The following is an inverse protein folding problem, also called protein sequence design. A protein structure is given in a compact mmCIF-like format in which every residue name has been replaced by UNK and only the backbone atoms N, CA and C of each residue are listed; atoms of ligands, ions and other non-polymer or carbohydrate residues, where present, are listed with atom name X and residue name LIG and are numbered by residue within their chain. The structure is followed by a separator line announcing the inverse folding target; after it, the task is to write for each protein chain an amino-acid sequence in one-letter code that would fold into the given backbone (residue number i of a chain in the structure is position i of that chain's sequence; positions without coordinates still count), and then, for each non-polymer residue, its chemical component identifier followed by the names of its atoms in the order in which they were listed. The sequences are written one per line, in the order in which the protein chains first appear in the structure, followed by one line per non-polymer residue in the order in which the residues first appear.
data_IF_342920978464
#
_entry.id   IF_342920978464
#
_cell.length_a   1.000
_cell.length_b   1.000
_cell.length_c   1.000
_cell.angle_alpha   90.00
_cell.angle_beta   90.00
_cell.angle_gamma   90.00
#
_symmetry.space_group_name_H-M   'P 1'
#
loop_
_entity.id
_entity.type
_entity.pdbx_description
1 polymer ?
#
# COMPACT_ATOMS: atom_id res chain seq x y z
N UNK A 1 -2.82 -4.05 -21.46
CA UNK A 1 -1.70 -3.56 -20.82
C UNK A 1 -1.53 -3.45 -19.37
N UNK A 2 -2.29 -2.89 -18.46
CA UNK A 2 -2.66 -2.56 -17.22
C UNK A 2 -2.01 -4.02 -16.31
N UNK A 3 -3.17 -4.98 -16.26
CA UNK A 3 -2.64 -6.18 -15.66
C UNK A 3 -1.61 -6.87 -16.16
N UNK A 4 -0.87 -7.06 -17.32
CA UNK A 4 0.19 -7.56 -17.54
C UNK A 4 1.42 -6.68 -17.42
N UNK A 5 1.89 -5.33 -17.17
CA UNK A 5 2.53 -4.52 -15.96
C UNK A 5 2.65 -4.97 -14.74
N UNK A 6 1.50 -4.81 -14.30
CA UNK A 6 1.17 -5.32 -12.77
C UNK A 6 1.85 -6.44 -12.13
N UNK A 7 1.31 -7.35 -13.31
CA UNK A 7 2.07 -8.87 -13.18
C UNK A 7 3.66 -9.13 -13.49
N UNK A 8 3.86 -8.39 -14.30
CA UNK A 8 5.12 -8.51 -14.58
C UNK A 8 6.06 -7.58 -13.64
N UNK A 9 5.76 -6.66 -12.81
CA UNK A 9 6.45 -5.87 -11.69
C UNK A 9 6.43 -6.69 -10.71
N UNK A 10 4.74 -7.32 -10.15
CA UNK A 10 4.75 -8.74 -9.19
C UNK A 10 5.79 -9.82 -9.26
N UNK A 11 5.85 -10.28 -10.27
CA UNK A 11 7.32 -11.36 -10.72
C UNK A 11 8.45 -10.79 -10.56
N UNK A 12 8.94 -9.50 -10.82
CA UNK A 12 10.17 -8.90 -10.91
C UNK A 12 10.39 -8.37 -9.33
N UNK A 13 9.47 -7.82 -8.39
CA UNK A 13 9.42 -7.76 -6.88
C UNK A 13 9.42 -8.61 -6.22
N UNK A 14 8.96 -9.88 -6.77
CA UNK A 14 9.10 -11.36 -6.05
C UNK A 14 10.03 -11.90 -5.89
N UNK A 15 11.15 -12.24 -7.24
CA UNK A 15 12.60 -12.37 -7.84
C UNK A 15 13.39 -11.36 -6.55
N UNK A 16 13.79 -10.06 -6.63
CA UNK A 16 13.98 -9.48 -5.94
C UNK A 16 14.54 -9.97 -4.16
N UNK A 17 12.98 -10.07 -3.72
CA UNK A 17 12.51 -10.66 -2.34
C UNK A 17 13.19 -11.71 -2.27
N UNK A 18 13.34 -12.99 -3.57
CA UNK A 18 14.13 -14.05 -3.17
C UNK A 18 15.49 -13.96 -2.99
N UNK A 19 16.09 -13.46 -4.06
CA UNK A 19 17.57 -12.97 -4.14
C UNK A 19 18.51 -12.15 -3.18
N UNK A 20 17.35 -11.15 -2.47
CA UNK A 20 17.94 -10.77 -0.55
C UNK A 20 17.95 -11.34 0.32
N UNK A 21 16.56 -11.83 0.45
CA UNK A 21 16.43 -13.33 1.65
C UNK A 21 17.22 -14.30 1.68
N UNK A 22 17.80 -14.80 0.71
CA UNK A 22 18.22 -15.95 0.33
C UNK A 22 20.36 -15.78 0.71
N UNK A 23 20.48 -14.46 0.69
CA UNK A 23 21.71 -13.75 1.80
C UNK A 23 21.27 -13.96 3.16
N UNK A 24 20.71 -13.72 3.80
CA UNK A 24 20.24 -13.69 4.85
C UNK A 24 20.41 -15.07 5.91
N UNK A 25 20.28 -16.25 5.36
CA UNK A 25 20.63 -17.79 6.37
C UNK A 25 19.72 -18.43 6.55
N UNK A 26 19.37 -18.96 6.74
CA UNK A 26 18.58 -19.81 7.79
C UNK A 26 18.11 -20.38 8.88
N UNK A 27 16.95 -19.16 9.30
CA UNK A 27 17.30 -19.28 10.18
C UNK A 27 14.90 -18.54 10.46
N UNK A 28 14.32 -19.01 11.48
CA UNK A 28 12.86 -19.18 11.69
C UNK A 28 12.21 -17.70 11.08
N UNK A 29 12.91 -16.91 11.67
CA UNK A 29 12.71 -15.57 11.19
C UNK A 29 12.99 -14.88 9.77
N UNK A 30 13.65 -15.60 9.18
CA UNK A 30 13.95 -15.26 7.39
C UNK A 30 12.94 -16.35 7.08
N UNK A 31 12.72 -17.22 6.89
CA UNK A 31 11.39 -18.17 6.64
C UNK A 31 10.14 -17.56 7.18
N UNK A 32 9.62 -16.62 8.01
CA UNK A 32 8.87 -15.84 8.28
C UNK A 32 8.45 -14.49 7.33
N UNK A 33 9.83 -13.95 7.18
CA UNK A 33 9.52 -12.81 6.56
C UNK A 33 9.50 -13.08 5.14
N UNK A 34 10.14 -14.27 4.57
CA UNK A 34 9.98 -14.86 3.23
C UNK A 34 8.46 -15.40 2.76
N UNK A 35 7.71 -16.02 4.08
CA UNK A 35 6.27 -16.07 3.80
C UNK A 35 5.54 -15.03 3.77
N UNK A 36 6.05 -13.66 4.40
CA UNK A 36 5.08 -12.79 4.42
C UNK A 36 5.02 -11.89 3.46
N UNK A 37 6.43 -12.75 2.70
CA UNK A 37 6.20 -11.45 1.17
C UNK A 37 6.17 -12.08 0.22
N UNK A 38 5.23 -13.14 0.49
CA UNK A 38 4.87 -14.38 -0.81
C UNK A 38 2.94 -13.55 -1.20
N UNK A 39 3.02 -13.49 -2.21
CA UNK A 39 1.59 -13.04 -3.31
C UNK A 39 1.03 -11.60 -3.21
N UNK A 40 0.44 -10.95 -2.83
CA UNK A 40 -0.20 -9.67 -2.99
C UNK A 40 -0.43 -9.27 -4.48
N UNK A 41 -0.89 -8.21 -4.70
CA UNK A 41 -1.58 -7.35 -5.95
C UNK A 41 -0.20 -6.55 -6.45
N UNK A 42 1.00 -6.55 -5.37
CA UNK A 42 2.26 -5.34 -5.60
C UNK A 42 1.62 -4.04 -5.99
N UNK A 43 0.61 -3.39 -5.55
CA UNK A 43 0.62 -2.24 -6.21
C UNK A 43 1.30 -1.21 -6.21
N UNK A 44 1.93 -1.12 -4.68
CA UNK A 44 2.23 -0.19 -4.14
C UNK A 44 4.06 0.02 -5.05
N UNK A 45 4.77 -1.14 -4.78
CA UNK A 45 5.81 -1.96 -5.64
C UNK A 45 5.51 -0.98 -7.29
N UNK A 46 4.67 -1.45 -7.71
CA UNK A 46 3.99 -1.32 -9.26
C UNK A 46 4.36 0.34 -9.29
N UNK A 47 3.73 0.88 -8.70
CA UNK A 47 3.39 2.20 -8.68
C UNK A 47 4.90 2.91 -8.77
N UNK A 48 6.11 2.42 -7.85
CA UNK A 48 6.86 2.71 -7.78
C UNK A 48 7.55 2.71 -8.76
N UNK A 49 7.44 1.38 -9.63
CA UNK A 49 8.25 1.18 -11.14
C UNK A 49 7.65 1.76 -12.44
N UNK A 50 6.07 2.04 -12.33
CA UNK A 50 5.53 3.26 -13.16
C UNK A 50 6.15 4.28 -13.32
N UNK A 51 5.79 4.99 -11.66
CA UNK A 51 6.43 6.35 -11.69
C UNK A 51 8.22 6.60 -12.26
N UNK A 52 9.09 5.41 -12.12
CA UNK A 52 10.38 5.63 -12.43
C UNK A 52 10.42 5.37 -13.80
N UNK A 53 9.30 4.70 -14.33
CA UNK A 53 9.47 4.58 -16.16
C UNK A 53 9.45 5.94 -16.72
N UNK A 54 8.36 6.67 -16.27
CA UNK A 54 7.81 7.87 -16.47
C UNK A 54 9.26 8.90 -16.63
N UNK A 55 9.86 8.43 -15.52
CA UNK A 55 11.16 9.85 -15.41
C UNK A 55 12.11 8.96 -16.49
N UNK A 56 11.84 8.26 -16.76
CA UNK A 56 13.43 7.58 -17.48
C UNK A 56 14.41 6.63 -16.64
N UNK A 57 13.96 6.38 -15.54
CA UNK A 57 15.08 5.28 -14.40
C UNK A 57 14.89 4.16 -14.94
N UNK A 58 16.39 3.24 -14.90
CA UNK A 58 16.41 1.88 -15.42
C UNK A 58 15.75 1.27 -14.11
N UNK A 59 15.04 0.01 -14.80
CA UNK A 59 14.30 -0.59 -14.01
C UNK A 59 14.86 -1.43 -12.51
N UNK A 60 15.99 -1.94 -13.37
CA UNK A 60 16.73 -2.50 -12.06
C UNK A 60 17.76 -1.41 -11.12
N UNK A 61 17.67 -0.41 -11.24
CA UNK A 61 17.37 0.98 -10.43
C UNK A 61 16.18 1.20 -9.63
N UNK A 62 15.16 1.06 -10.19
CA UNK A 62 13.96 1.36 -9.69
C UNK A 62 13.15 0.31 -8.74
N UNK A 63 13.64 -1.14 -9.35
CA UNK A 63 13.60 -2.39 -8.20
C UNK A 63 13.99 -2.47 -6.70
N UNK A 64 14.89 -1.41 -6.44
CA UNK A 64 15.31 -1.87 -5.25
C UNK A 64 14.31 -0.70 -4.08
N UNK A 65 13.79 0.27 -4.45
CA UNK A 65 12.70 0.87 -3.95
C UNK A 65 11.56 0.35 -3.77
N UNK A 66 11.26 -0.03 -5.36
CA UNK A 66 9.70 -0.90 -5.20
C UNK A 66 9.59 -1.98 -4.24
N UNK A 67 10.79 -2.67 -3.77
CA UNK A 67 10.43 -3.75 -3.28
C UNK A 67 11.13 -3.48 -1.67
N UNK A 68 11.34 -2.38 -1.28
CA UNK A 68 11.48 -1.70 -0.13
C UNK A 68 10.19 -1.38 0.22
N UNK A 69 9.25 -0.67 -0.42
CA UNK A 69 7.85 -0.37 -0.52
C UNK A 69 6.89 -1.40 0.09
N UNK A 70 7.41 -2.59 -0.59
CA UNK A 70 6.35 -4.03 -0.35
C UNK A 70 7.15 -4.82 0.78
N UNK A 71 8.11 -4.26 0.92
CA UNK A 71 8.81 -4.91 2.59
C UNK A 71 8.05 -4.13 3.58
N UNK A 72 8.07 -2.95 3.21
CA UNK A 72 7.20 -2.12 4.38
C UNK A 72 5.95 -2.28 4.57
N UNK A 73 5.03 -2.79 3.15
CA UNK A 73 3.73 -3.15 3.48
C UNK A 73 3.69 -4.40 4.38
N UNK A 74 4.27 -5.07 4.13
CA UNK A 74 4.51 -6.69 4.52
C UNK A 74 4.73 -6.77 6.28
N UNK A 75 5.42 -6.28 6.55
CA UNK A 75 5.75 -5.68 7.89
C UNK A 75 4.53 -5.47 8.78
N UNK A 76 4.08 -3.64 7.92
CA UNK A 76 2.71 -3.37 8.76
C UNK A 76 1.68 -4.84 8.69
N UNK A 77 1.20 -5.56 7.62
CA UNK A 77 0.30 -6.26 7.82
C UNK A 77 0.62 -7.66 8.56
N UNK A 78 1.95 -8.19 9.02
CA UNK A 78 2.49 -9.06 9.88
C UNK A 78 2.22 -8.66 11.38
N UNK A 79 2.35 -7.47 11.66
CA UNK A 79 1.58 -6.51 12.66
C UNK A 79 0.37 -6.33 12.85
N UNK A 80 -0.21 -5.65 11.98
CA UNK A 80 -1.65 -5.95 12.66
C UNK A 80 -2.68 -7.54 12.15
N UNK A 81 -1.72 -8.17 12.13
CA UNK A 81 -2.29 -9.42 11.92
C UNK A 81 -2.25 -9.98 13.64
N UNK A 82 -1.14 -9.81 14.42
CA UNK A 82 -0.79 -10.18 15.59
C UNK A 82 -2.26 -10.12 16.75
N UNK A 83 -2.46 -10.94 17.77
CA UNK A 83 -3.76 -11.04 18.32
C UNK A 83 -3.74 -9.84 19.29
N UNK A 84 -2.88 -8.93 19.45
CA UNK A 84 -2.93 -7.39 19.92
C UNK A 84 -3.45 -6.19 18.87
N UNK A 85 -3.76 -6.76 18.12
CA UNK A 85 -4.39 -6.13 17.12
C UNK A 85 -5.52 -6.46 16.10
N UNK A 86 -5.17 -6.81 14.81
CA UNK A 86 -6.34 -7.34 14.28
C UNK A 86 -6.95 -8.98 14.42
N UNK A 87 -6.07 -9.31 15.23
CA UNK A 87 -6.28 -11.43 15.52
C UNK A 87 -6.44 -12.03 14.43
N UNK A 88 -5.88 -11.89 13.38
CA UNK A 88 -6.41 -12.02 11.93
C UNK A 88 -5.61 -13.74 11.40
N UNK A 89 -5.90 -14.83 11.84
CA UNK A 89 -5.34 -16.24 11.93
C UNK A 89 -5.41 -16.36 10.22
N UNK A 90 -5.97 -15.89 8.98
CA UNK A 90 -5.48 -16.26 7.47
C UNK A 90 -5.23 -14.81 6.94
N UNK A 91 -4.36 -14.73 6.28
CA UNK A 91 -4.20 -13.46 5.20
C UNK A 91 -3.52 -14.18 3.70
N UNK A 92 -4.24 -13.79 2.72
CA UNK A 92 -4.15 -14.10 1.19
C UNK A 92 -4.67 -15.41 1.21
N UNK A 93 -5.74 -16.08 2.19
CA UNK A 93 -5.54 -17.52 2.02
C UNK A 93 -4.33 -18.26 2.93
N UNK A 94 -3.44 -17.85 3.44
CA UNK A 94 -2.78 -18.87 4.28
C UNK A 94 -2.67 -18.39 5.64
N UNK A 95 -2.25 -19.46 6.69
CA UNK A 95 -1.86 -18.50 8.05
C UNK A 95 -1.15 -17.65 8.08
N UNK A 96 -1.38 -16.76 8.78
CA UNK A 96 -0.17 -15.45 9.28
C UNK A 96 0.84 -15.98 9.77
N UNK A 97 1.44 -14.84 9.97
CA UNK A 97 2.86 -15.48 11.11
C UNK A 97 2.90 -15.75 12.22
N UNK A 98 2.45 -15.17 12.69
CA UNK A 98 1.56 -15.60 14.71
C UNK A 98 1.45 -16.91 14.38
N UNK A 99 0.39 -17.39 13.76
CA UNK A 99 -0.19 -18.67 13.54
C UNK A 99 0.47 -19.88 13.16
N UNK A 100 1.47 -19.30 12.48
CA UNK A 100 2.27 -20.35 11.41
C UNK A 100 3.09 -20.73 12.16
N UNK A 101 4.12 -19.90 13.41
CA UNK A 101 5.24 -19.24 14.02
C UNK A 101 4.60 -19.61 15.50
N UNK A 102 5.29 -18.08 15.87
CA UNK A 102 4.66 -17.46 17.16
C UNK A 102 5.04 -16.29 16.86
N UNK A 103 3.52 -15.85 17.79
CA UNK A 103 3.84 -13.96 18.30
C UNK A 103 5.28 -13.28 18.10
N UNK A 104 6.31 -14.61 18.94
CA UNK A 104 7.98 -13.63 19.20
C UNK A 104 8.15 -13.55 17.33
N UNK A 105 8.34 -14.44 16.72
CA UNK A 105 8.77 -14.51 15.11
C UNK A 105 8.06 -13.51 14.49
N UNK A 106 6.36 -13.53 14.32
CA UNK A 106 5.93 -12.43 13.55
C UNK A 106 6.58 -10.95 14.40
N UNK A 107 6.63 -10.43 15.44
CA UNK A 107 7.40 -8.99 15.80
C UNK A 107 8.73 -9.25 15.65
N UNK A 108 9.29 -10.19 14.95
CA UNK A 108 10.88 -9.88 14.92
C UNK A 108 10.72 -10.06 13.25
N UNK A 109 9.85 -10.71 12.46
CA UNK A 109 9.87 -10.49 11.01
C UNK A 109 9.08 -8.97 10.36
N UNK A 110 8.57 -8.82 11.37
CA UNK A 110 8.21 -7.52 11.22
C UNK A 110 9.40 -6.30 11.46
N UNK A 111 9.95 -6.29 12.36
CA UNK A 111 10.72 -5.19 12.54
C UNK A 111 11.84 -5.58 11.26
N UNK A 112 12.35 -6.81 10.94
CA UNK A 112 13.28 -7.03 10.00
C UNK A 112 13.01 -6.79 8.49
N UNK A 113 11.74 -6.89 8.59
CA UNK A 113 10.93 -6.11 7.13
C UNK A 113 10.87 -4.81 7.19
N UNK A 114 10.55 -3.85 8.38
CA UNK A 114 10.61 -3.00 8.28
C UNK A 114 11.93 -2.19 8.29
N UNK A 115 13.12 -2.89 8.83
CA UNK A 115 14.23 -2.35 8.40
C UNK A 115 14.94 -2.51 7.03
N UNK A 116 14.71 -3.43 6.42
CA UNK A 116 15.00 -4.44 5.44
C UNK A 116 14.41 -3.13 4.31
N UNK A 117 13.39 -2.56 4.55
CA UNK A 117 12.54 -1.51 3.59
C UNK A 117 13.28 -0.17 3.46
N UNK A 118 13.62 0.11 4.71
CA UNK A 118 14.90 1.31 4.79
C UNK A 118 16.02 0.86 3.57
N UNK A 119 16.98 -0.26 4.33
CA UNK A 119 18.05 -0.99 3.47
C UNK A 119 18.15 -0.55 1.98
N UNK A 120 16.77 -1.53 1.23
CA UNK A 120 16.59 -1.76 0.15
C UNK A 120 16.18 -0.22 -0.56
N UNK A 121 15.75 1.13 0.02
CA UNK A 121 15.60 1.91 -0.60
C UNK A 121 16.56 3.10 -0.42
N UNK A 122 17.89 2.84 0.31
CA UNK A 122 18.81 3.38 0.47
C UNK A 122 20.42 2.18 -0.18
N UNK A 123 19.92 1.79 -0.91
CA UNK A 123 20.97 0.61 -1.55
C UNK A 123 21.91 1.71 -2.41
N UNK A 124 22.94 1.70 -2.95
CA UNK A 124 23.92 1.82 -3.44
C UNK A 124 23.67 2.00 -5.47
N UNK A 125 22.83 0.96 -5.85
CA UNK A 125 21.83 1.17 -7.03
C UNK A 125 20.95 2.11 -7.01
N UNK A 126 20.49 2.36 -6.40
CA UNK A 126 18.93 3.58 -6.13
C UNK A 126 19.65 5.05 -6.77
N UNK A 127 21.00 5.32 -6.98
CA UNK A 127 21.16 6.77 -7.10
C UNK A 127 22.35 7.65 -5.88
N UNK A 128 22.32 8.83 -6.34
CA UNK A 128 23.30 9.57 -5.75
C UNK A 128 23.01 9.62 -3.87
N UNK A 129 23.71 9.92 -2.96
CA UNK A 129 23.61 10.19 -1.58
C UNK A 129 22.24 10.78 -1.48
N UNK A 130 22.01 11.89 -2.22
CA UNK A 130 20.95 12.45 -1.91
C UNK A 130 19.70 12.21 -2.28
N UNK A 131 19.39 11.32 -3.08
CA UNK A 131 18.52 10.82 -3.74
C UNK A 131 18.18 10.00 -2.72
N UNK A 132 19.02 9.11 -2.37
CA UNK A 132 18.82 7.75 -1.44
C UNK A 132 18.30 8.53 0.55
N UNK A 133 18.94 9.19 0.18
CA UNK A 133 18.22 10.17 1.47
C UNK A 133 16.90 11.09 1.79
N UNK A 134 16.48 11.35 0.61
CA UNK A 134 15.21 11.95 0.52
C UNK A 134 14.34 10.77 0.26
N UNK A 135 14.17 9.38 -0.01
CA UNK A 135 14.16 7.96 -0.99
C UNK A 135 13.82 7.87 1.01
N UNK A 136 14.58 7.67 1.44
CA UNK A 136 14.44 7.10 3.04
C UNK A 136 13.75 7.85 4.16
N UNK A 137 13.94 9.26 3.91
CA UNK A 137 13.49 10.22 4.74
C UNK A 137 12.08 10.69 4.63
N UNK A 138 11.63 10.51 3.26
CA UNK A 138 10.46 10.56 2.77
C UNK A 138 9.16 9.19 3.28
N UNK A 139 9.92 8.00 3.02
CA UNK A 139 9.30 6.70 3.64
C UNK A 139 9.35 6.87 4.93
N UNK A 140 10.59 7.14 5.78
CA UNK A 140 10.05 7.17 7.48
C UNK A 140 9.14 8.08 7.94
N UNK A 141 8.43 9.27 7.24
CA UNK A 141 7.56 10.13 7.32
C UNK A 141 6.24 9.42 6.93
N UNK A 142 6.54 9.02 5.58
CA UNK A 142 5.17 8.38 5.04
C UNK A 142 4.59 7.02 6.15
N UNK A 143 5.44 5.96 6.41
CA UNK A 143 5.02 5.19 7.55
C UNK A 143 5.07 5.21 8.87
N UNK A 144 5.53 6.49 9.48
CA UNK A 144 5.69 6.75 10.62
C UNK A 144 4.49 7.00 11.63
N UNK A 145 4.84 7.72 12.62
CA UNK A 145 3.79 8.98 13.43
C UNK A 145 3.58 10.03 12.87
N UNK A 146 4.12 10.58 11.01
CA UNK A 146 3.14 11.62 10.47
C UNK A 146 2.48 11.04 9.31
N UNK A 147 2.24 9.87 9.01
CA UNK A 147 2.19 8.58 7.98
C UNK A 147 1.06 7.44 8.79
N UNK A 148 0.80 6.33 8.27
CA UNK A 148 0.57 5.11 7.67
C UNK A 148 0.62 4.69 9.91
N UNK A 149 1.63 5.04 10.34
CA UNK A 149 1.31 4.74 11.75
C UNK A 149 0.42 5.48 12.18
N UNK A 150 0.53 6.23 12.64
CA UNK A 150 -0.47 7.51 12.66
C UNK A 150 -1.61 6.85 12.39
N UNK A 151 -2.21 6.53 10.72
CA UNK A 151 -3.49 6.68 10.69
C UNK A 151 -3.84 5.31 11.50
N UNK A 152 -3.16 4.14 11.62
CA UNK A 152 -3.49 2.96 11.94
C UNK A 152 -3.86 2.83 13.76
N UNK A 153 -3.01 4.02 14.49
CA UNK A 153 -3.51 4.27 15.73
C UNK A 153 -5.02 5.37 15.79
N UNK A 154 -5.06 5.96 14.96
CA UNK A 154 -6.44 6.86 14.43
C UNK A 154 -7.36 6.17 14.53
N UNK A 155 -7.31 4.90 13.85
CA UNK A 155 -8.15 3.11 13.34
C UNK A 155 -8.52 2.74 14.69
N UNK A 156 -7.64 2.44 15.66
CA UNK A 156 -7.22 1.55 16.76
C UNK A 156 -8.39 2.76 17.69
N UNK A 157 -7.87 3.88 17.67
CA UNK A 157 -8.90 4.75 18.65
C UNK A 157 -10.05 5.29 18.11
N UNK A 158 -10.70 4.99 16.98
CA UNK A 158 -12.14 4.96 16.69
C UNK A 158 -13.12 3.46 16.86
N UNK A 159 -12.21 2.57 17.23
CA UNK A 159 -13.23 1.62 17.70
C UNK A 159 -13.82 1.61 19.27
N UNK A 160 -12.84 2.20 19.59
CA UNK A 160 -13.09 3.03 21.30
C UNK A 160 -13.99 4.03 21.44
N UNK A 161 -13.93 5.08 20.75
CA UNK A 161 -14.48 6.23 20.42
C UNK A 161 -16.40 6.43 20.55
N UNK A 162 -16.90 7.55 21.58
CA UNK A 162 -17.93 7.40 22.32
C UNK A 162 -19.03 8.13 21.03
N UNK A 163 -18.11 8.48 20.00
CA UNK A 163 -19.08 9.31 18.53
C UNK A 163 -18.67 8.59 17.68
N UNK A 164 -18.92 8.42 16.61
CA UNK A 164 -18.86 7.70 15.08
C UNK A 164 -17.97 8.98 14.50
N UNK A 165 -16.84 9.19 13.80
CA UNK A 165 -16.22 9.28 13.10
C UNK A 165 -16.83 10.27 12.02
N UNK A 166 -16.66 11.33 12.06
CA UNK A 166 -17.05 12.60 10.59
C UNK A 166 -16.53 12.33 9.57
N UNK A 167 -17.34 12.86 8.49
CA UNK A 167 -15.99 12.37 7.11
C UNK A 167 -14.67 12.92 6.81
N UNK A 168 -14.61 14.36 7.95
CA UNK A 168 -12.99 15.16 7.59
C UNK A 168 -12.03 14.17 8.31
N UNK A 169 -12.79 13.12 9.40
CA UNK A 169 -12.06 12.35 10.43
C UNK A 169 -11.26 10.68 10.05
N UNK A 170 -12.48 10.47 9.11
CA UNK A 170 -12.54 9.27 8.61
C UNK A 170 -11.29 9.34 7.42
N UNK A 171 -11.80 10.68 6.93
CA UNK A 171 -10.49 10.92 5.55
C UNK A 171 -9.30 11.28 6.38
N UNK A 172 -9.13 11.88 6.97
CA UNK A 172 -7.80 12.14 7.56
C UNK A 172 -7.35 10.75 7.89
N UNK A 173 -7.48 10.22 8.27
CA UNK A 173 -7.24 8.37 9.28
C UNK A 173 -7.01 7.29 7.52
N UNK A 174 -7.67 7.98 6.73
CA UNK A 174 -7.99 7.17 5.47
C UNK A 174 -5.98 7.61 4.45
N UNK A 175 -5.97 8.61 4.85
CA UNK A 175 -4.96 9.02 4.40
C UNK A 175 -3.55 9.19 5.09
N UNK A 176 -3.44 8.74 6.17
CA UNK A 176 -2.57 8.18 7.15
C UNK A 176 -2.11 6.56 6.98
N UNK A 177 -3.17 6.18 7.27
CA UNK A 177 -3.22 4.23 6.88
C UNK A 177 -2.72 3.87 5.78
N UNK A 178 -3.83 4.03 4.44
CA UNK A 178 -3.57 3.90 3.40
C UNK A 178 -2.55 4.93 2.60
N UNK A 179 -3.17 6.13 2.39
CA UNK A 179 -2.88 6.94 1.23
C UNK A 179 -1.40 7.46 1.34
N UNK A 180 -0.87 7.57 2.70
CA UNK A 180 0.71 8.14 2.98
C UNK A 180 1.40 7.09 2.32
N UNK A 181 1.74 5.60 2.12
CA UNK A 181 2.45 4.68 1.39
C UNK A 181 1.96 4.65 -0.15
N UNK A 182 0.78 5.24 -0.42
CA UNK A 182 0.47 5.22 -2.05
C UNK A 182 0.90 6.26 -2.91
N UNK A 183 1.14 7.59 -2.20
CA UNK A 183 1.65 8.83 -2.11
C UNK A 183 2.96 8.60 -2.46
N UNK A 184 3.52 7.71 -1.31
CA UNK A 184 5.07 7.75 -1.33
C UNK A 184 6.01 6.98 -2.58
N UNK A 185 4.51 5.74 -2.94
CA UNK A 185 5.08 5.01 -3.98
C UNK A 185 4.86 5.60 -5.56
N UNK A 186 3.69 6.12 -5.42
CA UNK A 186 3.26 7.04 -6.82
C UNK A 186 4.56 8.19 -6.83
N UNK A 187 5.41 8.58 -6.04
CA UNK A 187 6.16 9.64 -6.14
C UNK A 187 7.87 9.12 -6.52
N UNK A 188 8.15 8.02 -5.89
CA UNK A 188 9.23 7.47 -5.69
C UNK A 188 10.07 7.79 -7.22
N UNK A 189 9.63 7.65 -8.22
CA UNK A 189 10.42 8.05 -9.43
C UNK A 189 10.78 9.83 -9.86
N UNK A 190 9.65 10.22 -9.33
CA UNK A 190 10.07 11.56 -9.56
C UNK A 190 10.92 12.10 -8.66
N UNK A 191 11.06 11.32 -7.47
CA UNK A 191 12.17 11.72 -6.58
C UNK A 191 13.38 10.94 -6.74
N UNK A 192 13.32 10.25 -7.52
CA UNK A 192 14.75 9.22 -8.06
C UNK A 192 15.41 10.20 -9.37
N UNK A 193 14.47 11.02 -9.87
CA UNK A 193 14.60 12.11 -11.24
C UNK A 193 14.83 13.20 -10.52
N UNK A 194 14.72 13.55 -8.91
CA UNK A 194 14.88 14.91 -8.84
C UNK A 194 14.00 16.12 -9.81
N UNK A 195 13.00 15.29 -10.07
CA UNK A 195 11.55 16.01 -10.83
C UNK A 195 10.71 16.57 -9.78
N UNK A 196 9.37 17.38 -10.36
CA UNK A 196 8.45 17.90 -9.58
C UNK A 196 7.70 16.45 -9.16
N UNK A 197 7.34 16.82 -8.35
CA UNK A 197 6.05 15.82 -7.35
C UNK A 197 5.02 16.14 -7.88
N UNK A 198 4.61 17.32 -7.80
CA UNK A 198 3.22 17.66 -8.00
C UNK A 198 2.11 16.95 -8.41
N UNK A 199 1.83 16.45 -9.67
CA UNK A 199 1.17 15.96 -10.32
C UNK A 199 1.25 14.11 -9.95
N UNK A 200 2.03 13.74 -9.69
CA UNK A 200 2.34 12.19 -8.69
C UNK A 200 1.43 12.43 -7.58
N UNK A 201 1.90 13.28 -6.42
CA UNK A 201 1.17 13.73 -5.37
C UNK A 201 0.03 13.73 -5.36
N UNK A 202 -0.98 14.80 -6.60
CA UNK A 202 -2.27 15.05 -6.71
C UNK A 202 -3.11 13.75 -6.90
N UNK A 203 -2.43 13.26 -8.28
CA UNK A 203 -2.96 11.42 -8.20
C UNK A 203 -3.13 10.74 -7.59
N UNK A 204 -1.86 10.38 -6.63
CA UNK A 204 -1.76 9.28 -5.37
C UNK A 204 -2.48 9.84 -4.73
N UNK A 205 -3.20 10.85 -4.19
CA UNK A 205 -4.36 11.30 -3.01
C UNK A 205 -5.63 11.32 -3.77
N UNK A 206 -5.64 11.63 -4.65
CA UNK A 206 -7.45 11.23 -5.34
C UNK A 206 -7.27 9.72 -5.36
N UNK A 207 -6.28 8.73 -6.18
CA UNK A 207 -6.36 7.22 -6.19
C UNK A 207 -6.22 6.83 -4.84
N UNK A 208 -5.83 7.34 -3.91
CA UNK A 208 -5.83 6.44 -2.47
C UNK A 208 -7.16 6.56 -1.69
N UNK A 209 -7.73 7.91 -2.08
CA UNK A 209 -9.03 8.07 -0.94
C UNK A 209 -10.32 7.28 -2.04
N UNK A 210 -9.99 7.35 -3.68
CA UNK A 210 -10.93 6.54 -4.63
C UNK A 210 -11.20 4.99 -3.56
N UNK A 211 -9.86 4.60 -3.69
CA UNK A 211 -9.26 3.38 -3.48
C UNK A 211 -10.15 2.92 -2.17
N UNK A 212 -9.74 3.48 -1.17
CA UNK A 212 -10.75 3.27 0.39
C UNK A 212 -12.45 3.10 0.27
N UNK A 213 -13.12 4.51 -0.74
CA UNK A 213 -14.14 4.75 -0.79
C UNK A 213 -14.45 2.89 -1.65
N UNK A 214 -13.82 3.03 -2.43
CA UNK A 214 -14.11 1.41 -3.28
C UNK A 214 -14.06 0.57 -2.95
N UNK A 215 -13.03 0.44 -1.47
CA UNK A 215 -13.25 -1.00 -0.68
C UNK A 215 -14.88 -1.03 0.28
N UNK A 216 -14.69 0.11 0.73
CA UNK A 216 -16.44 0.22 1.75
C UNK A 216 -17.28 0.08 0.61
N UNK A 217 -17.44 0.34 -0.13
CA UNK A 217 -18.56 0.10 -1.62
C UNK A 217 -18.20 -1.11 -1.44
N UNK A 218 -17.21 -2.07 -2.34
CA UNK A 218 -17.23 -3.52 -2.14
C UNK A 218 -18.11 -4.00 -0.96
N UNK A 219 -17.41 -3.79 0.18
CA UNK A 219 -17.79 -4.28 1.66
C UNK A 219 -19.41 -4.52 1.40
N UNK A 220 -20.01 -3.60 1.35
CA UNK A 220 -21.56 -3.10 1.43
C UNK A 220 -22.09 -3.80 0.50
N UNK A 221 -21.26 -4.00 -1.06
CA UNK A 221 -22.16 -4.59 -2.69
C UNK A 221 -21.98 -5.81 -2.67
N UNK A 222 -20.52 -6.72 -2.40
CA UNK A 222 -20.65 -7.85 -2.50
C UNK A 222 -20.32 -8.99 -1.56
N UNK A 223 -20.71 -10.14 -2.22
CA UNK A 223 -21.42 -11.65 -0.90
C UNK A 223 -19.85 -12.03 -1.09
N UNK A 224 -20.34 -12.46 0.29
CA UNK A 224 -19.39 -13.09 1.03
C UNK A 224 -18.58 -14.13 0.38
N UNK A 225 -18.99 -14.90 -0.17
CA UNK A 225 -18.81 -15.93 -1.45
C UNK A 225 -17.45 -15.91 -2.16
N UNK A 226 -17.86 -14.17 -2.38
CA UNK A 226 -16.93 -13.20 -3.68
C UNK A 226 -16.14 -12.81 -3.24
N UNK A 227 -16.11 -12.68 -2.05
CA UNK A 227 -14.79 -11.68 -1.39
C UNK A 227 -13.56 -12.73 -0.61
N UNK A 228 -13.72 -14.03 -0.45
CA UNK A 228 -12.83 -14.53 -0.07
C UNK A 228 -12.77 -14.27 1.99
N UNK A 229 -13.48 -13.68 2.19
CA UNK A 229 -12.76 -13.06 3.45
C UNK A 229 -14.93 -12.71 3.97
N UNK A 230 -14.92 -12.52 5.68
CA UNK A 230 -16.38 -11.94 5.97
C UNK A 230 -16.70 -10.48 5.36
N UNK A 231 -17.98 -10.56 4.81
CA UNK A 231 -18.25 -8.94 4.39
C UNK A 231 -19.13 -9.08 6.05
N UNK A 232 -19.01 -7.12 5.80
CA UNK A 232 -20.03 -6.46 7.11
C UNK A 232 -19.05 -6.46 8.06
N UNK A 233 -18.00 -6.30 8.16
CA UNK A 233 -17.28 -6.63 9.36
C UNK A 233 -17.09 -5.35 10.05
N UNK A 234 -17.18 -4.03 8.97
CA UNK A 234 -17.43 -2.61 9.63
C UNK A 234 -18.11 -2.24 10.24
N UNK A 235 -19.30 -2.62 9.63
CA UNK A 235 -20.88 -2.36 10.11
C UNK A 235 -20.68 -3.07 11.67
N UNK A 236 -20.77 -4.56 11.47
CA UNK A 236 -20.74 -5.52 12.76
C UNK A 236 -20.25 -4.74 14.13
N UNK A 237 -18.53 -4.04 13.57
CA UNK A 237 -17.54 -3.37 14.40
C UNK A 237 -18.36 -1.84 14.50
N UNK A 238 -19.23 -1.63 14.11
CA UNK A 238 -20.01 0.34 14.30
C UNK A 238 -18.79 1.07 13.70
N UNK A 239 -17.63 0.41 12.93
CA UNK A 239 -17.08 1.98 11.84
C UNK A 239 -17.72 2.48 10.97
N UNK A 240 -17.04 3.66 11.19
CA UNK A 240 -17.93 4.56 10.57
C UNK A 240 -17.11 4.47 8.45
N UNK A 241 -17.93 4.42 8.11
CA UNK A 241 -17.08 3.98 6.53
C UNK A 241 -17.75 5.36 5.56
N UNK A 242 -17.39 5.46 4.71
CA UNK A 242 -17.75 6.79 3.75
C UNK A 242 -19.01 5.99 2.88
N UNK A 243 -19.28 5.32 3.06
CA UNK A 243 -20.96 4.67 2.69
C UNK A 243 -21.64 4.71 3.90
N UNK A 244 -21.21 4.26 4.92
CA UNK A 244 -22.20 4.73 6.11
C UNK A 244 -22.86 6.45 6.29
N UNK A 245 -21.63 7.64 5.69
CA UNK A 245 -21.78 8.92 6.24
C UNK A 245 -22.35 9.52 4.68
N UNK A 246 -22.35 8.62 3.46
CA UNK A 246 -22.44 9.19 2.26
C UNK A 246 -23.56 8.91 1.99
N UNK A 247 -24.13 7.82 2.00
CA UNK A 247 -25.05 6.49 1.51
C UNK A 247 -23.87 6.12 -0.02
N UNK A 248 -24.60 4.63 -0.32
CA UNK A 248 -23.88 3.91 -1.39
C UNK A 248 -23.87 4.87 -2.59
N UNK A 249 -24.59 5.41 -3.18
CA UNK A 249 -24.44 6.26 -4.57
C UNK A 249 -24.06 7.69 -4.60
N UNK A 250 -23.54 8.01 -3.46
CA UNK A 250 -22.82 9.45 -3.49
C UNK A 250 -21.46 8.68 -3.16
N UNK A 251 -20.66 8.03 -2.23
CA UNK A 251 -19.83 7.36 -2.42
C UNK A 251 -19.08 6.48 -3.08
N UNK A 252 -20.51 5.92 -4.52
CA UNK A 252 -19.88 5.63 -5.79
C UNK A 252 -19.38 6.78 -6.89
N UNK A 253 -20.48 8.09 -6.94
CA UNK A 253 -20.06 9.04 -7.58
C UNK A 253 -18.85 10.05 -6.82
N UNK A 254 -18.24 9.54 -5.73
CA UNK A 254 -17.54 10.67 -5.34
C UNK A 254 -16.26 9.46 -5.75
N UNK A 255 -15.97 8.13 -5.53
CA UNK A 255 -15.05 7.44 -6.18
C UNK A 255 -14.47 7.64 -7.57
N UNK A 256 -15.76 7.56 -8.38
CA UNK A 256 -15.91 8.07 -9.94
C UNK A 256 -15.13 9.35 -10.13
N UNK A 257 -15.66 10.53 -9.57
CA UNK A 257 -14.96 11.66 -9.26
C UNK A 257 -13.46 11.96 -9.29
N UNK A 258 -12.88 11.26 -8.20
CA UNK A 258 -11.49 10.82 -7.54
C UNK A 258 -10.63 10.58 -9.05
N UNK A 259 -11.58 9.44 -9.40
CA UNK A 259 -10.75 8.37 -10.28
C UNK A 259 -9.92 9.31 -11.72
N UNK A 260 -11.49 10.22 -11.85
CA UNK A 260 -10.96 11.58 -12.73
C UNK A 260 -9.94 12.27 -12.48
N UNK A 261 -10.07 13.38 -11.22
CA UNK A 261 -9.35 13.57 -10.77
C UNK A 261 -7.56 13.02 -10.84
N UNK A 262 -7.41 11.79 -10.32
CA UNK A 262 -6.54 11.10 -10.49
C UNK A 262 -6.16 11.39 -12.08
N UNK A 263 -7.18 11.20 -12.78
CA UNK A 263 -6.09 10.44 -14.56
C UNK A 263 -5.75 12.39 -14.87
N UNK A 264 -6.51 12.97 -14.29
CA UNK A 264 -6.22 14.59 -14.54
C UNK A 264 -5.23 15.14 -14.42
N UNK A 265 -4.68 15.08 -13.02
CA UNK A 265 -3.24 15.20 -12.57
C UNK A 265 -2.11 14.37 -13.33
N UNK A 266 -2.17 13.42 -13.76
CA UNK A 266 -1.36 13.20 -15.11
C UNK A 266 -1.23 13.93 -16.23
N UNK A 267 -2.08 14.85 -16.79
CA UNK A 267 -1.93 15.01 -17.59
C UNK A 267 -0.43 15.72 -18.93
N UNK A 268 0.06 16.19 -17.78
CA UNK A 268 1.44 16.33 -18.16
C UNK A 268 2.33 15.63 -18.75
N UNK A 269 2.37 14.01 -18.40
CA UNK A 269 2.88 12.95 -19.13
C UNK A 269 2.01 12.40 -20.08
N UNK A 270 1.24 13.31 -20.67
CA UNK A 270 0.75 12.96 -21.81
C UNK A 270 -0.19 11.08 -21.93
N UNK A 271 0.49 10.82 -23.32
CA UNK A 271 0.26 9.06 -23.03
C UNK A 271 1.15 8.10 -22.31
N UNK A 272 2.66 8.41 -22.44
CA UNK A 272 3.38 8.00 -21.14
C UNK A 272 2.79 7.70 -19.83
N UNK A 273 1.62 8.11 -19.24
CA UNK A 273 1.06 7.59 -18.07
C UNK A 273 -0.42 6.74 -18.60
N UNK A 274 -0.55 6.57 -19.39
CA UNK A 274 -2.29 5.91 -19.28
C UNK A 274 -2.24 4.38 -18.85
N UNK A 275 -0.95 3.47 -18.00
CA UNK A 275 -0.93 2.64 -17.53
C UNK A 275 -1.41 3.11 -16.42
N UNK A 276 -1.12 4.27 -15.31
CA UNK A 276 -1.43 4.65 -14.49
C UNK A 276 -3.14 5.25 -14.33
N UNK A 277 -3.43 5.83 -15.49
CA UNK A 277 -4.89 6.10 -15.67
C UNK A 277 -5.60 4.67 -15.87
N UNK A 278 -5.02 3.34 -16.30
CA UNK A 278 -5.68 2.42 -16.31
C UNK A 278 -5.57 1.67 -14.74
N UNK A 279 -4.92 2.00 -14.37
CA UNK A 279 -4.70 1.62 -12.89
C UNK A 279 -5.54 2.31 -11.59
N UNK A 280 -6.08 3.64 -11.83
CA UNK A 280 -6.59 4.14 -11.09
C UNK A 280 -8.25 3.81 -11.89
N UNK A 281 -8.39 3.48 -12.84
CA UNK A 281 -10.04 3.43 -13.67
C UNK A 281 -10.42 1.61 -13.08
N UNK A 282 -9.21 0.77 -12.70
CA UNK A 282 -9.10 -0.02 -12.56
C UNK A 282 -9.19 -0.97 -10.74
N UNK A 283 -9.35 0.74 -10.14
CA UNK A 283 -9.33 0.83 -8.37
C UNK A 283 -11.39 0.70 -8.20
N UNK A 284 -11.70 1.56 -8.99
CA UNK A 284 -13.37 1.42 -9.06
C UNK A 284 -14.39 0.52 -9.48
N UNK A 285 -13.68 -0.37 -10.66
CA UNK A 285 -13.98 -1.42 -11.24
C UNK A 285 -13.87 -2.69 -11.05
N UNK A 286 -13.20 -2.90 -10.20
CA UNK A 286 -12.68 -4.33 -9.34
C UNK A 286 -13.79 -4.63 -8.73
N UNK A 287 -13.78 -5.74 -9.14
CA UNK A 287 -14.80 -7.05 -7.69
C UNK A 287 -14.40 -7.59 -6.87
N UNK A 288 -12.99 -7.57 -6.34
CA UNK A 288 -12.26 -8.12 -5.04
C UNK A 288 -11.42 -7.37 -4.83
#
# INVERSE_FOLDING_TARGET
MFQEHLTEAGRAIQAQFDAVLAGLGDLPVIHAMAHATLGGKRLRGFMVLESARLHGIDPNTAIWPATGIEALHAYSLVHDDLPCMDDDDLRRGAPTVHVKWDEATAVLAGDALQTLAFELVSHPLVGSGDVRADLALSLARASGAQGMVLGQALDIAAETASDPLKLDEITTLQRGKTGALIEWSATAGARMAEADLGPLQSYARALGLAFQIADDVLDVTSDAATMGKATGKDADAGKATFVSLLGLDEAKRRADALVTEACDALSVYEGNADILRDAARFVVTRKT
#
